data_IF_262015245262
#
_entry.id   IF_262015245262
#
_cell.length_a   1.000
_cell.length_b   1.000
_cell.length_c   1.000
_cell.angle_alpha   90.00
_cell.angle_beta   90.00
_cell.angle_gamma   90.00
#
_symmetry.space_group_name_H-M   'P 1'
#
loop_
_entity.id
_entity.type
_entity.pdbx_description
1 polymer ?
#
# COMPACT_ATOMS: atom_id res chain seq x y z
N UNK A 1 -30.17 4.41 7.42
CA UNK A 1 -30.30 2.82 8.19
C UNK A 1 -30.18 1.52 6.94
N UNK A 2 -28.71 1.42 7.62
CA UNK A 2 -27.91 0.49 6.44
C UNK A 2 -28.50 -0.86 7.42
N UNK A 3 -29.35 -1.91 7.05
CA UNK A 3 -29.56 -3.09 7.35
C UNK A 3 -28.57 -3.99 7.02
N UNK A 4 -27.71 -4.41 8.03
CA UNK A 4 -26.43 -5.50 7.95
C UNK A 4 -27.79 -6.87 7.27
N UNK A 5 -27.20 -7.46 6.14
CA UNK A 5 -27.78 -8.46 5.97
C UNK A 5 -26.95 -9.65 7.15
N UNK A 6 -26.56 -9.54 7.63
CA UNK A 6 -25.75 -10.44 8.74
C UNK A 6 -26.72 -10.74 10.03
N UNK A 7 -27.76 -11.93 9.63
CA UNK A 7 -28.13 -12.19 10.71
C UNK A 7 -27.92 -13.72 10.60
N UNK A 8 -26.85 -13.81 11.63
CA UNK A 8 -25.79 -14.93 11.78
C UNK A 8 -26.49 -15.20 13.46
N UNK A 9 -27.53 -16.20 13.13
CA UNK A 9 -27.53 -16.92 15.10
C UNK A 9 -28.78 -16.02 15.95
N UNK A 10 -29.68 -14.85 15.44
CA UNK A 10 -30.31 -14.75 16.81
C UNK A 10 -31.09 -15.50 17.26
N UNK A 11 -31.33 -16.42 16.60
CA UNK A 11 -32.54 -17.67 17.42
C UNK A 11 -31.74 -19.24 17.68
N UNK A 12 -30.64 -19.55 17.53
CA UNK A 12 -29.90 -20.41 17.96
C UNK A 12 -28.90 -20.59 19.34
N UNK A 13 -28.28 -19.91 19.55
CA UNK A 13 -27.92 -19.35 21.07
C UNK A 13 -26.74 -20.17 21.56
N UNK A 14 -26.20 -20.88 19.97
CA UNK A 14 -24.86 -21.40 19.89
C UNK A 14 -24.11 -20.24 19.93
N UNK A 15 -23.04 -20.13 20.87
CA UNK A 15 -21.58 -18.96 20.42
C UNK A 15 -20.68 -20.01 19.33
N UNK A 16 -20.76 -19.18 18.32
CA UNK A 16 -19.79 -19.51 16.70
C UNK A 16 -18.20 -19.19 17.99
N UNK A 17 -17.80 -20.45 18.04
CA UNK A 17 -15.92 -20.54 18.15
C UNK A 17 -15.55 -19.89 17.51
N UNK A 18 -15.52 -18.51 17.15
CA UNK A 18 -14.29 -17.87 17.00
C UNK A 18 -12.80 -18.67 16.98
N UNK A 19 -12.14 -19.11 15.94
CA UNK A 19 -10.78 -19.58 15.79
C UNK A 19 -9.70 -18.31 16.65
N UNK A 20 -8.84 -18.89 17.30
CA UNK A 20 -8.44 -18.12 17.47
C UNK A 20 -7.99 -16.33 16.98
N UNK A 21 -8.55 -15.69 16.76
CA UNK A 21 -7.95 -14.44 16.35
C UNK A 21 -6.32 -13.75 17.50
N UNK A 22 -5.75 -14.21 16.64
CA UNK A 22 -4.34 -13.21 17.07
C UNK A 22 -4.46 -11.50 17.45
N UNK A 23 -4.59 -10.89 18.10
CA UNK A 23 -5.07 -9.33 18.23
C UNK A 23 -3.83 -8.87 17.60
N UNK A 24 -4.11 -8.36 16.42
CA UNK A 24 -2.47 -7.96 15.94
C UNK A 24 -2.66 -6.36 15.27
N UNK A 25 -4.33 -5.89 16.27
CA UNK A 25 -5.06 -4.48 16.26
C UNK A 25 -4.18 -3.45 16.40
N UNK A 26 -3.05 -3.60 17.55
CA UNK A 26 -2.08 -2.23 17.97
C UNK A 26 -1.23 -2.08 16.50
N UNK A 27 -0.96 -2.61 15.60
CA UNK A 27 0.37 -2.92 14.69
C UNK A 27 -0.39 -2.38 13.68
N UNK A 28 -1.71 -2.65 12.96
CA UNK A 28 -2.56 -2.66 12.02
C UNK A 28 -2.97 -1.48 11.64
N UNK A 29 -3.12 -0.89 12.97
CA UNK A 29 -3.75 0.67 13.11
C UNK A 29 -2.71 2.00 12.58
N UNK A 30 -1.47 1.25 12.61
CA UNK A 30 -0.46 2.25 12.40
C UNK A 30 0.40 2.60 11.31
N UNK A 31 -0.38 1.27 10.42
CA UNK A 31 0.50 1.04 8.95
C UNK A 31 0.80 1.91 8.09
N UNK A 32 -0.58 2.33 7.48
CA UNK A 32 -0.17 3.71 6.45
C UNK A 32 0.21 4.81 7.11
N UNK A 33 -0.22 5.12 8.16
CA UNK A 33 0.64 6.84 8.59
C UNK A 33 2.08 6.05 8.63
N UNK A 34 2.47 5.57 9.54
CA UNK A 34 3.99 5.19 10.01
C UNK A 34 4.58 4.59 8.56
N UNK A 35 3.79 4.21 6.97
CA UNK A 35 4.78 4.23 6.03
C UNK A 35 4.98 5.19 5.57
N UNK A 36 3.66 6.38 5.17
CA UNK A 36 3.85 7.55 4.61
C UNK A 36 4.84 8.85 5.87
N UNK A 37 4.99 8.41 6.80
CA UNK A 37 5.82 8.89 7.75
C UNK A 37 7.21 8.60 7.38
N UNK A 38 7.46 7.10 6.77
CA UNK A 38 9.02 6.55 6.27
C UNK A 38 9.21 7.58 5.37
N UNK A 39 8.31 7.50 4.19
CA UNK A 39 8.49 8.04 3.20
C UNK A 39 8.45 9.67 3.23
N UNK A 40 7.74 10.63 4.40
CA UNK A 40 7.94 11.88 4.39
C UNK A 40 9.58 11.78 4.65
N UNK A 41 9.96 11.08 5.75
CA UNK A 41 11.30 10.83 6.10
C UNK A 41 12.50 10.59 4.80
N UNK A 42 12.49 9.87 4.19
CA UNK A 42 13.21 9.80 2.75
C UNK A 42 13.04 11.02 2.43
N UNK A 43 12.05 11.85 1.75
CA UNK A 43 12.15 12.95 0.52
C UNK A 43 12.42 14.25 2.07
N UNK A 44 12.47 14.49 2.66
CA UNK A 44 12.97 15.15 3.92
C UNK A 44 14.45 15.48 4.06
N UNK A 45 14.85 13.96 4.21
CA UNK A 45 16.42 13.61 4.28
C UNK A 45 16.84 14.32 2.75
N UNK A 46 16.74 13.82 1.66
CA UNK A 46 16.98 13.74 0.26
C UNK A 46 17.04 15.10 -0.46
N UNK A 47 15.79 15.85 0.00
CA UNK A 47 15.92 17.74 -0.25
C UNK A 47 17.04 18.85 0.89
N UNK A 48 17.28 17.66 2.59
CA UNK A 48 18.29 18.43 2.94
C UNK A 48 19.65 18.55 2.46
N UNK A 49 19.72 17.22 1.74
CA UNK A 49 21.40 17.05 1.21
C UNK A 49 21.42 17.71 -0.10
N UNK A 50 20.05 17.55 -0.62
CA UNK A 50 20.40 18.47 -1.99
C UNK A 50 20.93 19.94 -1.79
N UNK A 51 20.00 20.06 -0.75
CA UNK A 51 20.46 21.38 -0.35
C UNK A 51 21.44 21.79 0.10
N UNK A 52 21.97 21.31 1.21
CA UNK A 52 23.20 21.07 1.58
C UNK A 52 24.72 21.21 0.86
N UNK A 53 24.58 20.49 -0.21
CA UNK A 53 25.73 20.14 -1.27
C UNK A 53 25.61 20.48 -2.42
N UNK A 54 24.44 20.91 -3.15
CA UNK A 54 23.82 21.60 -4.55
C UNK A 54 23.29 23.15 -4.39
N UNK A 55 22.91 23.22 -3.15
CA UNK A 55 21.53 24.62 -3.30
C UNK A 55 20.43 24.30 -3.91
N UNK A 56 20.26 23.38 -4.24
CA UNK A 56 19.32 22.85 -5.15
C UNK A 56 17.77 22.19 -4.28
N UNK A 57 16.75 22.64 -4.71
CA UNK A 57 16.12 21.90 -3.68
C UNK A 57 15.48 20.46 -4.39
N UNK A 58 16.35 19.82 -5.48
CA UNK A 58 16.52 18.70 -6.49
C UNK A 58 17.33 17.81 -6.22
N UNK A 59 16.69 16.56 -5.77
CA UNK A 59 18.36 15.66 -5.81
C UNK A 59 18.57 15.34 -7.20
N UNK A 60 19.60 15.65 -7.61
CA UNK A 60 20.28 15.06 -9.29
C UNK A 60 21.63 14.35 -9.20
N UNK A 61 21.87 12.90 -9.44
CA UNK A 61 22.51 12.12 -9.98
C UNK A 61 23.84 13.14 -10.56
N UNK A 62 23.40 13.55 -11.59
CA UNK A 62 24.41 14.24 -12.24
C UNK A 62 25.44 15.19 -11.31
N UNK A 63 24.40 16.51 -10.89
CA UNK A 63 25.34 17.73 -10.05
C UNK A 63 26.04 16.89 -8.82
N UNK A 64 25.46 15.95 -8.49
CA UNK A 64 25.95 15.21 -7.26
C UNK A 64 26.89 14.34 -7.81
N UNK A 65 27.74 14.31 -9.03
CA UNK A 65 28.62 13.13 -9.64
C UNK A 65 30.21 13.89 -8.59
N UNK A 66 30.86 15.07 -8.90
CA UNK A 66 31.81 14.99 -8.04
C UNK A 66 31.91 14.95 -5.99
N UNK A 67 30.75 15.80 -5.84
CA UNK A 67 30.06 15.79 -4.27
C UNK A 67 30.21 13.94 -3.95
N UNK A 68 29.69 12.94 -4.27
CA UNK A 68 29.69 11.99 -4.51
C UNK A 68 30.77 10.87 -4.35
N UNK A 69 31.78 11.93 -5.08
CA UNK A 69 33.19 10.69 -5.25
C UNK A 69 33.93 10.93 -3.61
N UNK A 70 33.86 12.17 -3.12
CA UNK A 70 34.78 12.65 -2.03
C UNK A 70 33.55 12.46 -0.56
N UNK A 71 33.17 11.95 0.37
CA UNK A 71 32.90 11.95 0.91
C UNK A 71 31.99 11.60 2.27
N UNK A 72 31.06 11.33 3.07
CA UNK A 72 30.21 10.71 3.75
C UNK A 72 28.29 10.95 3.58
N UNK A 73 27.95 12.06 2.01
CA UNK A 73 26.97 12.01 1.42
C UNK A 73 26.71 10.94 1.14
N UNK A 74 27.38 10.14 -0.16
CA UNK A 74 26.56 8.86 -0.35
C UNK A 74 26.10 7.72 0.91
N UNK A 75 26.33 7.18 1.79
CA UNK A 75 25.81 7.46 2.82
C UNK A 75 24.63 7.56 3.61
N UNK A 76 24.47 9.16 3.87
CA UNK A 76 23.77 9.50 4.16
C UNK A 76 22.04 9.07 2.94
N UNK A 77 22.65 9.35 1.91
CA UNK A 77 21.46 9.54 0.84
C UNK A 77 21.19 7.57 0.80
N UNK A 78 22.21 6.56 1.22
CA UNK A 78 21.96 5.62 1.14
C UNK A 78 21.05 5.39 2.67
N UNK A 79 20.96 6.07 3.54
CA UNK A 79 19.89 5.88 4.64
C UNK A 79 18.88 5.97 4.79
N UNK A 80 18.65 7.75 3.37
CA UNK A 80 17.22 8.29 2.88
C UNK A 80 16.73 6.95 2.30
N UNK A 81 17.04 6.58 1.61
CA UNK A 81 16.90 5.71 0.60
C UNK A 81 16.09 4.19 1.43
N UNK A 82 17.10 3.61 2.55
CA UNK A 82 16.49 2.46 3.11
C UNK A 82 15.28 3.34 4.14
N UNK A 83 15.10 4.06 4.74
CA UNK A 83 13.87 4.97 5.29
C UNK A 83 12.40 4.78 4.54
N UNK A 84 12.63 4.93 2.86
CA UNK A 84 11.76 4.92 1.93
C UNK A 84 12.01 3.21 1.14
N UNK A 85 12.39 2.88 1.69
CA UNK A 85 12.07 1.04 1.60
C UNK A 85 11.30 0.68 2.77
N UNK A 86 11.47 1.02 3.85
CA UNK A 86 10.66 0.44 5.25
C UNK A 86 9.39 1.21 4.74
N UNK A 87 9.71 2.24 4.09
CA UNK A 87 8.05 3.11 3.81
C UNK A 87 7.51 2.33 3.16
N UNK A 88 7.55 2.30 2.08
CA UNK A 88 6.54 1.27 0.82
C UNK A 88 6.60 0.10 1.65
N UNK A 89 7.49 -0.72 2.23
CA UNK A 89 6.93 -1.82 2.61
C UNK A 89 5.76 -2.07 3.34
N UNK A 90 6.17 -1.24 4.59
CA UNK A 90 4.66 -0.74 5.60
C UNK A 90 3.48 -0.65 4.24
N UNK A 91 3.29 0.41 3.58
CA UNK A 91 2.51 0.52 2.26
C UNK A 91 2.02 -0.58 1.67
N UNK A 92 2.68 -1.52 1.22
CA UNK A 92 2.77 -2.60 0.87
C UNK A 92 1.91 -3.68 1.84
N UNK A 93 2.34 -3.80 3.32
CA UNK A 93 1.50 -4.93 4.01
C UNK A 93 0.31 -3.77 4.04
N UNK A 94 0.18 -2.28 4.58
CA UNK A 94 -1.29 -2.11 4.45
C UNK A 94 -2.22 -2.31 3.32
N UNK A 95 -1.86 -2.81 1.89
CA UNK A 95 -2.65 -2.95 0.67
C UNK A 95 -2.71 -4.53 0.73
N UNK A 96 -1.83 -5.43 1.71
CA UNK A 96 -2.63 -6.50 1.26
C UNK A 96 -3.56 -7.00 2.37
N UNK A 97 -3.66 -5.87 3.40
CA UNK A 97 -4.76 -6.36 4.27
C UNK A 97 -6.11 -5.59 3.50
N UNK A 98 -6.03 -4.35 2.62
CA UNK A 98 -7.05 -3.83 2.74
C UNK A 98 -7.67 -4.55 1.18
N UNK A 99 -6.73 -5.28 0.55
CA UNK A 99 -7.33 -5.61 -0.78
C UNK A 99 -8.06 -6.52 -1.00
N UNK A 100 -8.09 -7.92 0.23
CA UNK A 100 -9.02 -8.96 0.68
C UNK A 100 -10.62 -8.95 0.90
N UNK A 101 -11.32 -7.47 0.97
CA UNK A 101 -11.75 -7.11 1.02
C UNK A 101 -13.09 -7.27 -0.30
N UNK A 102 -13.30 -8.11 -0.48
CA UNK A 102 -14.69 -8.29 -1.87
C UNK A 102 -15.94 -7.51 -1.82
N UNK A 103 -15.89 -6.98 -0.53
CA UNK A 103 -17.59 -6.39 -0.09
C UNK A 103 -17.22 -5.09 -0.68
N UNK A 104 -16.06 -4.15 -1.31
CA UNK A 104 -16.24 -2.90 -1.18
C UNK A 104 -16.90 -2.37 -2.93
N UNK A 105 -16.68 -0.89 -2.94
CA UNK A 105 -17.34 -1.01 -4.57
C UNK A 105 -16.10 -1.06 -5.12
N UNK A 106 -16.19 -1.58 -6.20
CA UNK A 106 -15.65 -1.62 -7.81
C UNK A 106 -14.43 -0.54 -7.92
N UNK A 107 -14.87 0.68 -7.48
CA UNK A 107 -13.89 1.90 -7.78
C UNK A 107 -12.73 1.58 -6.48
N UNK A 108 -13.23 1.63 -5.30
CA UNK A 108 -12.34 0.89 -4.21
C UNK A 108 -11.41 0.23 -4.77
N UNK A 109 -11.84 -1.44 -4.66
CA UNK A 109 -10.83 -2.15 -5.36
C UNK A 109 -9.86 -1.89 -6.38
N UNK A 110 -9.83 -1.08 -7.22
CA UNK A 110 -9.54 -0.43 -8.68
C UNK A 110 -8.10 -0.03 -8.04
N UNK A 111 -8.42 1.40 -6.81
CA UNK A 111 -7.57 2.12 -6.59
C UNK A 111 -6.97 1.06 -5.43
N UNK A 112 -7.25 0.67 -4.39
CA UNK A 112 -6.22 -0.65 -3.66
C UNK A 112 -5.01 -0.99 -4.89
N UNK A 113 -5.55 -1.94 -5.65
CA UNK A 113 -5.02 -2.80 -6.81
C UNK A 113 -3.63 -1.50 -7.61
N UNK A 114 -4.30 -0.58 -7.78
CA UNK A 114 -3.48 0.81 -8.32
C UNK A 114 -2.11 0.72 -7.37
N UNK A 115 -2.90 1.13 -6.03
CA UNK A 115 -2.15 1.45 -4.85
C UNK A 115 -1.17 0.03 -4.59
N UNK A 116 -0.91 -1.17 -4.82
CA UNK A 116 -0.42 -2.19 -4.92
C UNK A 116 0.91 -1.84 -5.80
N UNK A 117 0.46 -1.74 -7.34
CA UNK A 117 1.19 -1.75 -7.87
C UNK A 117 2.38 0.05 -7.56
N UNK A 118 1.96 1.00 -7.57
CA UNK A 118 2.52 2.14 -6.75
C UNK A 118 3.72 1.86 -6.19
N UNK A 119 2.74 0.57 -4.86
CA UNK A 119 3.94 0.44 -3.72
C UNK A 119 5.34 -0.27 -4.00
N UNK A 120 4.66 -1.10 -5.22
CA UNK A 120 5.73 -2.01 -5.92
C UNK A 120 6.67 -1.73 -6.94
N UNK A 121 6.47 -0.66 -7.74
CA UNK A 121 7.71 0.36 -8.46
C UNK A 121 8.33 1.54 -7.66
N UNK A 122 8.07 2.10 -6.76
CA UNK A 122 7.66 2.85 -5.78
C UNK A 122 9.17 2.17 -4.53
N UNK A 123 9.27 1.10 -4.52
CA UNK A 123 10.42 0.04 -3.74
C UNK A 123 10.91 -0.66 -4.59
N UNK A 124 10.76 -0.97 -6.07
CA UNK A 124 11.71 -1.77 -6.64
C UNK A 124 12.66 -0.17 -7.18
N UNK A 125 12.19 0.99 -7.54
CA UNK A 125 12.74 2.34 -7.72
C UNK A 125 13.99 2.78 -6.49
N UNK A 126 13.44 2.72 -5.49
CA UNK A 126 14.07 2.80 -4.16
C UNK A 126 15.22 1.74 -3.74
N UNK A 127 15.08 0.68 -4.11
CA UNK A 127 15.82 -0.39 -3.79
C UNK A 127 17.07 -0.14 -4.96
N UNK A 128 17.16 0.37 -6.10
CA UNK A 128 17.62 0.57 -7.34
C UNK A 128 19.16 1.35 -6.44
N UNK A 129 18.05 2.90 -6.31
CA UNK A 129 18.77 3.94 -5.47
C UNK A 129 19.49 3.87 -4.22
N UNK A 130 18.91 2.89 -3.55
CA UNK A 130 19.46 2.10 -2.60
C UNK A 130 21.03 1.84 -2.76
N UNK A 131 20.90 0.41 -3.46
CA UNK A 131 22.32 -0.64 -3.73
C UNK A 131 23.55 0.26 -4.55
N UNK A 132 23.05 1.03 -5.20
CA UNK A 132 23.85 1.80 -6.19
C UNK A 132 24.15 3.04 -4.60
N UNK A 133 23.84 4.04 -4.08
CA UNK A 133 24.85 5.01 -3.43
C UNK A 133 24.97 4.23 -2.25
N UNK A 134 24.51 2.44 -2.13
CA UNK A 134 25.87 2.09 -1.07
C UNK A 134 27.34 1.94 -1.63
N UNK A 135 27.13 1.43 -3.03
CA UNK A 135 28.53 1.30 -3.42
C UNK A 135 29.06 2.76 -3.62
N UNK A 136 28.65 3.80 -3.57
CA UNK A 136 29.36 5.13 -3.80
C UNK A 136 29.77 5.66 -2.98
N UNK A 137 31.10 6.30 -2.46
CA UNK A 137 31.53 6.86 -1.41
C UNK A 137 32.21 5.79 -0.46
N UNK A 138 32.54 4.51 -1.08
CA UNK A 138 33.47 3.59 -0.70
C UNK A 138 35.29 3.66 -1.08
N UNK A 139 36.13 3.49 -0.37
CA UNK A 139 37.59 4.04 -0.29
C UNK A 139 38.15 2.29 -0.41
N UNK A 140 37.28 1.41 -1.25
CA UNK A 140 37.86 -0.08 -2.03
C UNK A 140 38.28 0.44 -2.98
N UNK A 141 39.93 0.07 -3.77
CA UNK A 141 39.59 -0.10 -5.51
C UNK A 141 38.61 0.04 -6.05
N UNK A 142 37.69 -1.36 -5.88
CA UNK A 142 36.72 -1.14 -6.45
C UNK A 142 35.67 -0.40 -6.87
N UNK A 143 35.08 0.26 -5.49
CA UNK A 143 34.59 1.56 -5.31
C UNK A 143 34.94 3.02 -5.51
N UNK A 144 36.49 2.65 -5.71
CA UNK A 144 36.83 4.08 -6.32
C UNK A 144 36.83 3.99 -8.09
N UNK A 145 37.05 2.82 -8.30
CA UNK A 145 36.69 2.57 -9.68
C UNK A 145 35.19 2.91 -10.50
N UNK A 146 34.07 2.32 -9.43
CA UNK A 146 32.69 3.06 -9.73
C UNK A 146 32.77 4.32 -9.32
N UNK A 147 33.04 5.04 -8.62
CA UNK A 147 32.57 6.33 -8.41
C UNK A 147 33.34 7.08 -10.05
N UNK A 148 34.20 6.59 -10.50
CA UNK A 148 34.95 7.44 -11.69
C UNK A 148 33.91 6.56 -12.56
N UNK A 149 33.60 5.94 -12.64
CA UNK A 149 32.36 5.48 -14.30
C UNK A 149 31.17 6.20 -14.00
N UNK A 150 31.15 6.37 -13.03
CA UNK A 150 29.58 7.41 -12.75
C UNK A 150 29.83 8.77 -12.62
N UNK A 151 31.24 9.42 -12.31
CA UNK A 151 31.76 10.80 -13.11
C UNK A 151 31.66 10.51 -14.45
N UNK A 152 32.05 9.92 -14.82
CA UNK A 152 32.15 9.99 -16.50
C UNK A 152 30.69 9.39 -17.11
N UNK A 153 29.63 9.38 -16.92
CA UNK A 153 28.27 9.38 -17.62
C UNK A 153 27.98 7.44 -17.85
N UNK A 154 28.70 6.94 -16.85
CA UNK A 154 28.40 5.19 -17.41
C UNK A 154 27.03 4.62 -17.14
N UNK A 155 26.87 3.63 -17.62
CA UNK A 155 25.81 2.88 -17.60
C UNK A 155 24.90 3.11 -16.26
N UNK A 156 25.83 2.91 -15.04
CA UNK A 156 25.29 3.29 -13.88
C UNK A 156 23.96 4.37 -13.45
N UNK A 157 24.40 5.41 -14.37
CA UNK A 157 24.03 6.80 -14.04
C UNK A 157 22.10 6.43 -14.84
N UNK A 158 22.29 5.98 -15.63
CA UNK A 158 21.12 5.44 -16.36
C UNK A 158 20.41 4.04 -15.50
N UNK A 159 20.93 3.08 -14.61
CA UNK A 159 20.05 2.78 -13.89
C UNK A 159 19.39 3.28 -12.49
N UNK A 160 20.23 4.67 -12.37
CA UNK A 160 19.64 5.70 -11.38
C UNK A 160 18.94 6.23 -11.62
N UNK A 161 18.82 7.00 -13.01
CA UNK A 161 17.84 7.61 -13.71
C UNK A 161 16.36 6.44 -13.75
N UNK A 162 16.80 5.68 -14.44
CA UNK A 162 15.65 4.68 -14.47
C UNK A 162 14.65 4.49 -13.14
N UNK A 163 15.47 4.16 -12.11
CA UNK A 163 14.96 3.86 -10.53
C UNK A 163 13.74 5.46 -10.35
N UNK A 164 14.68 6.84 -10.51
CA UNK A 164 13.69 7.90 -10.76
C UNK A 164 12.33 8.22 -11.72
N UNK A 165 12.72 7.35 -12.64
CA UNK A 165 11.07 7.30 -13.29
C UNK A 165 10.23 6.56 -13.10
N UNK A 166 10.83 5.18 -12.32
CA UNK A 166 9.60 4.37 -11.31
C UNK A 166 8.97 5.04 -10.68
N UNK A 167 10.00 5.67 -9.82
CA UNK A 167 9.07 6.43 -8.37
C UNK A 167 8.56 7.73 -9.00
N UNK A 168 8.63 8.25 -10.59
CA UNK A 168 7.54 9.38 -10.86
C UNK A 168 6.46 8.63 -11.42
N UNK A 169 6.56 7.52 -12.09
CA UNK A 169 5.17 6.56 -12.02
C UNK A 169 4.50 5.95 -11.22
N UNK A 170 5.13 5.70 -9.99
CA UNK A 170 4.57 5.32 -8.71
C UNK A 170 3.70 6.56 -8.14
N UNK A 171 4.24 8.07 -8.04
CA UNK A 171 3.90 9.01 -8.06
C UNK A 171 2.49 9.26 -8.90
N UNK A 172 2.57 8.85 -9.97
CA UNK A 172 1.06 9.23 -10.60
C UNK A 172 0.08 7.95 -10.11
N UNK A 173 0.87 7.11 -9.89
CA UNK A 173 -0.35 6.12 -9.65
C UNK A 173 -0.98 6.11 -7.92
N UNK A 174 -0.27 6.75 -7.43
CA UNK A 174 -0.49 6.85 -6.03
C UNK A 174 -1.34 7.89 -5.94
N UNK A 175 -0.82 8.84 -6.18
CA UNK A 175 -2.42 10.19 -6.91
C UNK A 175 -3.72 9.73 -7.01
N UNK A 176 -4.12 8.85 -8.59
CA UNK A 176 -4.91 8.05 -9.26
C UNK A 176 -5.47 7.13 -7.79
N UNK A 177 -4.68 6.61 -7.18
CA UNK A 177 -5.13 5.50 -6.07
C UNK A 177 -5.75 5.96 -4.46
N UNK A 178 -5.47 7.24 -4.28
CA UNK A 178 -5.70 8.17 -3.14
C UNK A 178 -7.08 8.48 -3.78
N UNK A 179 -6.96 8.99 -4.89
CA UNK A 179 -8.50 9.45 -5.27
C UNK A 179 -9.40 8.42 -5.41
N UNK A 180 -9.02 6.96 -5.83
CA UNK A 180 -10.26 6.20 -5.86
C UNK A 180 -11.08 5.42 -4.74
N UNK A 181 -9.33 5.86 -3.69
CA UNK A 181 -10.08 4.59 -1.94
C UNK A 181 -10.92 5.92 -1.83
N UNK A 182 -10.47 7.62 -1.64
CA UNK A 182 -11.52 8.34 -1.08
C UNK A 182 -12.70 7.99 -1.74
N UNK A 183 -12.89 8.50 -3.01
CA UNK A 183 -14.23 8.62 -3.48
C UNK A 183 -15.31 7.57 -3.31
N UNK A 184 -14.57 6.42 -3.40
CA UNK A 184 -15.23 5.16 -3.26
C UNK A 184 -15.34 4.52 -2.33
N UNK A 185 -15.71 5.34 -0.95
CA UNK A 185 -15.34 4.91 0.26
C UNK A 185 -16.38 5.52 1.03
N UNK A 186 -17.81 5.19 1.15
CA UNK A 186 -18.87 5.82 1.50
C UNK A 186 -18.62 6.67 2.87
N UNK A 187 -17.79 6.10 3.99
CA UNK A 187 -17.16 6.95 4.94
C UNK A 187 -15.99 7.77 5.12
N UNK A 188 -15.65 8.14 3.71
CA UNK A 188 -14.57 8.80 4.01
C UNK A 188 -14.19 9.87 4.39
N UNK A 189 -12.96 10.80 4.57
CA UNK A 189 -12.21 11.95 5.62
C UNK A 189 -13.40 12.94 4.89
N UNK A 190 -13.61 13.34 3.34
CA UNK A 190 -14.00 13.99 2.55
C UNK A 190 -13.64 13.72 1.36
N UNK A 191 -14.07 14.30 -0.07
CA UNK A 191 -14.43 14.08 -1.35
C UNK A 191 -12.93 15.30 -1.32
N UNK A 192 -12.67 16.53 -0.75
CA UNK A 192 -11.79 17.54 -1.13
C UNK A 192 -10.17 16.88 -1.03
N UNK A 193 -10.06 16.18 -0.16
CA UNK A 193 -8.93 15.23 0.38
C UNK A 193 -8.02 14.50 -0.59
N UNK A 194 -9.39 13.91 -0.69
CA UNK A 194 -8.59 12.97 -2.41
C UNK A 194 -8.72 13.80 -3.75
N UNK A 195 -9.11 14.69 -4.12
CA UNK A 195 -8.76 16.02 -4.88
C UNK A 195 -7.63 16.60 -4.60
N UNK A 196 -7.07 16.96 -3.65
CA UNK A 196 -5.93 17.35 -3.10
C UNK A 196 -4.36 16.82 -3.55
N UNK A 197 -4.94 15.35 -3.07
CA UNK A 197 -4.20 14.23 -2.72
C UNK A 197 -3.44 13.73 -4.70
N UNK A 198 -4.65 13.64 -5.30
CA UNK A 198 -4.27 13.82 -6.79
C UNK A 198 -3.50 14.50 -7.16
N UNK A 199 -4.16 16.04 -7.11
CA UNK A 199 -3.35 16.90 -7.70
C UNK A 199 -2.18 17.38 -7.03
N UNK A 200 -1.35 16.89 -6.00
CA UNK A 200 -0.30 16.92 -5.30
C UNK A 200 0.64 15.78 -5.46
N UNK A 201 0.23 14.90 -6.14
CA UNK A 201 0.94 13.35 -6.23
C UNK A 201 1.31 13.50 -7.78
N UNK A 202 -0.04 13.46 -9.18
CA UNK A 202 0.41 14.26 -9.96
C UNK A 202 1.32 15.08 -10.28
N UNK A 203 1.59 16.38 -9.65
CA UNK A 203 2.39 17.45 -9.93
C UNK A 203 3.78 17.23 -9.30
N UNK A 204 3.93 16.03 -8.22
CA UNK A 204 5.14 15.53 -8.29
C UNK A 204 5.76 14.93 -8.94
N UNK A 205 4.85 13.35 -9.44
CA UNK A 205 5.05 12.48 -10.54
C UNK A 205 5.41 13.25 -11.65
N UNK A 206 5.02 14.23 -12.23
CA UNK A 206 5.48 15.13 -13.58
C UNK A 206 6.62 15.83 -13.19
N UNK A 207 6.70 16.24 -12.28
CA UNK A 207 7.61 16.78 -11.76
C UNK A 207 9.12 15.98 -11.84
N UNK A 208 9.25 15.09 -11.20
CA UNK A 208 10.05 14.04 -11.12
C UNK A 208 10.51 12.99 -12.43
N UNK A 209 9.30 12.85 -13.20
CA UNK A 209 9.65 12.30 -14.72
C UNK A 209 10.34 13.45 -15.59
N UNK A 210 10.04 14.99 -15.40
CA UNK A 210 10.76 15.75 -16.16
C UNK A 210 12.14 16.22 -15.65
N UNK A 211 12.23 15.73 -14.57
CA UNK A 211 13.35 15.89 -13.77
C UNK A 211 14.30 14.90 -14.34
N UNK A 212 13.97 13.52 -14.60
CA UNK A 212 14.65 12.40 -14.80
C UNK A 212 15.17 12.42 -16.50
N UNK A 213 14.11 13.08 -16.94
CA UNK A 213 14.30 13.32 -18.26
C UNK A 213 15.22 14.06 -18.79
N UNK A 214 15.21 15.85 -18.44
CA UNK A 214 15.99 16.88 -18.63
C UNK A 214 17.10 17.50 -17.93
N UNK A 215 17.05 16.84 -16.66
CA UNK A 215 17.95 17.42 -15.36
C UNK A 215 17.57 18.45 -14.86
N UNK A 216 16.72 18.84 -15.17
CA UNK A 216 16.62 20.82 -15.20
C UNK A 216 15.43 20.96 -14.07
N UNK A 217 14.80 20.94 -13.60
CA UNK A 217 13.51 20.75 -13.07
C UNK A 217 13.87 20.93 -11.46
N UNK A 218 14.26 22.24 -11.20
CA UNK A 218 14.38 22.83 -9.71
C UNK A 218 12.93 22.53 -8.72
N UNK A 219 12.87 21.46 -7.93
CA UNK A 219 12.30 21.75 -6.50
C UNK A 219 11.18 20.37 -6.67
N UNK A 220 11.55 19.01 -7.56
CA UNK A 220 11.07 18.02 -7.76
C UNK A 220 10.85 17.07 -6.56
N UNK A 221 11.88 17.21 -5.41
CA UNK A 221 11.97 16.41 -4.35
C UNK A 221 11.08 17.28 -3.37
N UNK A 222 11.23 18.62 -3.44
CA UNK A 222 10.09 19.02 -3.07
C UNK A 222 8.67 19.16 -2.68
N UNK A 223 8.14 19.05 -4.48
CA UNK A 223 7.19 18.23 -4.44
C UNK A 223 7.09 17.41 -3.87
N UNK A 224 7.87 16.07 -4.35
CA UNK A 224 7.23 14.74 -3.45
C UNK A 224 6.71 15.06 -1.75
N UNK A 225 8.42 15.97 -1.15
CA UNK A 225 7.92 15.86 0.47
C UNK A 225 6.53 16.56 0.41
N UNK A 226 6.04 17.90 -0.48
CA UNK A 226 4.63 17.98 0.01
C UNK A 226 3.49 17.40 -0.39
N UNK A 227 3.31 16.38 -1.25
CA UNK A 227 2.74 15.50 -1.68
C UNK A 227 2.74 14.55 -0.27
N UNK A 228 3.70 13.98 -0.12
CA UNK A 228 3.70 12.72 1.16
C UNK A 228 3.14 13.75 2.63
N UNK A 229 3.52 15.24 2.78
CA UNK A 229 2.91 15.40 3.74
C UNK A 229 1.44 15.73 3.53
N UNK A 230 0.65 16.35 2.39
CA UNK A 230 -0.45 15.69 2.48
C UNK A 230 -1.33 14.74 2.78
N UNK A 231 -0.65 13.30 2.34
CA UNK A 231 -0.76 11.94 1.93
C UNK A 231 -0.88 11.71 3.19
N UNK A 232 -0.50 12.65 4.63
CA UNK A 232 -0.11 11.77 5.88
C UNK A 232 -0.99 12.26 6.57
N UNK A 233 -1.54 13.77 6.32
CA UNK A 233 -2.06 13.99 6.98
C UNK A 233 -4.05 13.59 6.41
N UNK A 234 -4.01 13.12 5.18
CA UNK A 234 -5.12 12.44 4.99
C UNK A 234 -5.25 10.98 5.81
N UNK A 235 -3.94 10.58 6.01
CA UNK A 235 -3.80 8.87 6.31
C UNK A 235 -4.49 9.31 8.51
N UNK A 236 -3.77 10.78 8.51
CA UNK A 236 -4.12 10.83 9.67
C UNK A 236 -5.87 10.90 10.58
N UNK A 237 -6.59 11.13 9.38
CA UNK A 237 -7.89 11.28 9.26
C UNK A 237 -8.46 9.56 8.92
N UNK A 238 -7.96 9.44 7.62
CA UNK A 238 -8.28 8.20 6.75
C UNK A 238 -8.02 6.75 7.85
N UNK A 239 -7.06 6.21 8.42
CA UNK A 239 -6.90 5.24 8.67
C UNK A 239 -7.80 4.80 10.22
N UNK A 240 -8.07 6.02 11.12
CA UNK A 240 -8.98 5.98 12.18
C UNK A 240 -10.39 5.83 11.15
N UNK A 241 -11.51 5.96 10.31
CA UNK A 241 -12.22 5.93 9.91
C UNK A 241 -12.35 4.66 8.92
N UNK A 242 -11.59 3.91 8.72
CA UNK A 242 -11.07 2.80 8.09
C UNK A 242 -11.70 1.55 9.47
N UNK A 243 -10.58 1.94 10.06
CA UNK A 243 -10.68 1.34 11.24
C UNK A 243 -12.00 0.92 11.90
N UNK A 244 -12.78 2.29 12.30
CA UNK A 244 -14.03 2.45 12.87
C UNK A 244 -15.01 2.03 11.84
N UNK A 245 -15.31 1.58 10.61
CA UNK A 245 -16.09 1.34 9.81
C UNK A 245 -16.21 0.27 9.07
N UNK A 246 -14.99 -0.21 9.57
CA UNK A 246 -14.44 -1.71 8.58
C UNK A 246 -14.41 -2.85 9.68
N UNK A 247 -14.79 -3.46 9.87
CA UNK A 247 -15.24 -4.71 10.70
C UNK A 247 -13.75 -5.88 10.25
N UNK A 248 -13.82 -6.04 9.02
CA UNK A 248 -12.87 -6.78 8.12
C UNK A 248 -11.25 -6.72 8.88
N UNK A 249 -11.13 -5.74 9.07
CA UNK A 249 -9.36 -5.26 9.25
C UNK A 249 -9.31 -6.26 11.29
N UNK A 250 -10.11 -6.35 12.07
CA UNK A 250 -9.95 -7.14 13.53
C UNK A 250 -10.29 -8.77 12.94
N UNK A 251 -10.97 -9.17 12.24
CA UNK A 251 -11.25 -10.49 11.35
C UNK A 251 -10.73 -10.52 10.61
N UNK A 252 -9.40 -11.42 10.45
CA UNK A 252 -9.17 -12.09 9.53
C UNK A 252 -9.99 -13.00 8.53
N UNK A 253 -10.32 -12.17 7.38
CA UNK A 253 -10.94 -12.91 6.50
C UNK A 253 -11.07 -14.09 6.21
N UNK A 254 -9.66 -15.15 6.52
CA UNK A 254 -9.26 -16.72 6.66
C UNK A 254 -10.45 -17.36 7.09
N UNK A 255 -11.31 -16.63 7.78
CA UNK A 255 -12.78 -17.42 8.58
C UNK A 255 -13.76 -17.52 7.33
N UNK A 256 -14.30 -16.16 6.50
CA UNK A 256 -15.44 -15.68 5.54
C UNK A 256 -14.98 -16.81 4.28
N UNK A 257 -13.62 -16.87 4.22
CA UNK A 257 -13.43 -17.28 2.63
C UNK A 257 -13.67 -18.64 2.97
N UNK A 258 -13.58 -19.11 3.95
CA UNK A 258 -13.79 -20.99 4.75
C UNK A 258 -15.19 -21.05 4.46
N UNK A 259 -15.77 -20.26 5.14
CA UNK A 259 -17.50 -19.96 5.78
C UNK A 259 -18.21 -20.10 3.92
N UNK A 260 -17.75 -19.01 3.42
CA UNK A 260 -18.24 -18.70 1.85
C UNK A 260 -18.30 -20.39 0.95
N UNK A 261 -17.16 -20.62 1.17
CA UNK A 261 -16.75 -21.93 0.64
C UNK A 261 -17.48 -23.49 1.37
N UNK A 262 -17.15 -23.15 2.45
CA UNK A 262 -18.15 -24.30 3.52
C UNK A 262 -19.68 -24.03 2.86
N UNK A 263 -20.48 -22.88 2.52
CA UNK A 263 -22.14 -22.35 2.51
C UNK A 263 -21.77 -23.29 0.70
N UNK A 264 -21.08 -22.99 -0.08
CA UNK A 264 -21.06 -23.36 -1.38
C UNK A 264 -20.79 -24.57 -1.36
N UNK A 265 -20.24 -26.01 -0.54
CA UNK A 265 -20.06 -26.84 -0.26
C UNK A 265 -20.92 -27.86 0.30
N UNK A 266 -21.30 -26.84 1.64
CA UNK A 266 -22.68 -27.65 1.72
C UNK A 266 -23.73 -27.49 1.03
N UNK A 267 -24.19 -26.44 -0.28
CA UNK A 267 -25.23 -26.32 -1.21
C UNK A 267 -25.18 -27.21 -2.41
N UNK A 268 -23.84 -27.43 -2.35
CA UNK A 268 -23.29 -28.21 -3.87
C UNK A 268 -23.23 -30.37 -3.23
N UNK A 269 -23.43 -30.05 -2.24
CA UNK A 269 -23.41 -31.73 -1.55
C UNK A 269 -24.54 -31.83 -0.93
N UNK A 270 -25.74 -32.11 -1.91
CA UNK A 270 -26.79 -32.73 -1.06
C UNK A 270 -27.17 -34.21 -0.77
N UNK A 271 -25.96 -34.92 -0.61
CA UNK A 271 -25.98 -36.33 -0.47
C UNK A 271 -25.78 -36.65 0.79
N UNK A 272 -25.78 -35.45 2.22
CA UNK A 272 -26.21 -36.30 3.38
C UNK A 272 -27.56 -35.70 3.66
N UNK A 273 -28.07 -36.02 3.89
CA UNK A 273 -29.42 -36.11 4.62
C UNK A 273 -29.91 -37.26 4.75
N UNK A 274 -29.74 -38.58 5.04
CA UNK A 274 -30.09 -39.58 5.52
C UNK A 274 -29.62 -39.83 6.65
N UNK A 275 -30.23 -39.80 7.53
CA UNK A 275 -30.15 -40.65 8.93
C UNK A 275 -31.04 -39.39 10.32
N UNK A 276 -32.27 -38.90 9.73
CA UNK A 276 -32.87 -38.73 11.12
C UNK A 276 -34.30 -39.17 10.56
N UNK A 277 -34.69 -40.70 10.52
CA UNK A 277 -36.04 -40.50 10.86
C UNK A 277 -36.10 -42.60 11.59
N UNK A 278 -36.30 -42.49 12.70
CA UNK A 278 -36.19 -43.31 13.35
C UNK A 278 -36.89 -43.22 14.45
N UNK A 279 -38.30 -43.62 14.58
CA UNK A 279 -39.50 -43.97 15.23
C UNK A 279 -40.36 -43.21 15.51
N UNK A 280 -41.55 -44.23 15.32
CA UNK A 280 -42.78 -44.22 16.34
C UNK A 280 -43.69 -44.61 15.70
N UNK A 281 -43.97 -46.47 15.00
CA UNK A 281 -45.78 -46.95 14.50
C UNK A 281 -46.57 -46.93 15.40
N UNK A 282 -48.07 -45.87 15.07
CA UNK A 282 -49.05 -46.19 15.20
C UNK A 282 -50.18 -46.45 14.46
N UNK A 283 -50.66 -47.65 13.95
CA UNK A 283 -52.36 -48.24 13.79
C UNK A 283 -53.15 -46.97 12.70
N UNK A 284 -53.45 -47.75 11.69
CA UNK A 284 -54.62 -47.78 11.01
C UNK A 284 -55.86 -48.20 11.79
N UNK A 285 -57.20 -47.55 11.11
CA UNK A 285 -58.12 -48.61 10.84
C UNK A 285 -59.27 -47.80 10.00
N UNK A 286 -59.30 -48.85 8.78
CA UNK A 286 -59.95 -49.41 7.70
C UNK A 286 -61.44 -48.35 7.57
N UNK A 287 -62.34 -47.86 6.66
CA UNK A 287 -62.71 -47.63 5.72
C UNK A 287 -63.17 -46.98 5.01
N UNK A 288 -64.18 -47.19 3.60
CA UNK A 288 -64.54 -48.20 2.82
C UNK A 288 -64.67 -47.79 1.41
N UNK A 289 -64.95 -48.26 0.42
CA UNK A 289 -65.26 -48.00 -0.74
C UNK A 289 -67.03 -48.06 -0.94
N UNK A 290 -67.64 -47.87 -1.16
CA UNK A 290 -69.37 -48.33 -1.84
C UNK A 290 -69.33 -47.11 -3.06
N UNK A 291 -69.92 -48.01 -3.82
CA UNK A 291 -70.39 -48.26 -5.50
C UNK A 291 -69.46 -47.63 -6.30
#
# INVERSE_FOLDING_TARGET
MWLSTRVENVDTGIATKQGPSIPIEGMFNTLLRMGLLFELMCYLGLTMISYNYTNQLSFNYHSLGEILVQGNAPKYISFCFFLGIMGSLHLMSFQLLLADDTCFARGYVTGSKIIKIATLLDFIGKTIGFVFTMQLGGSTDLESAFNMAVAQGGVEINFLTFGQILCGIAFVSYGLGFLLLELFQDEGVGNSYGYINFLAFSASGASLLLHATTFKCTGATLFALTSFSTALLWALLFEPSINEFSPAFGETELTNDVETQVEKFTRTNQYYNVDENYGSYSQQPSSGYMN
#
